data_IF_385055094702
#
_entry.id   IF_385055094702
#
_cell.length_a   1.000
_cell.length_b   1.000
_cell.length_c   1.000
_cell.angle_alpha   90.00
_cell.angle_beta   90.00
_cell.angle_gamma   90.00
#
_symmetry.space_group_name_H-M   'P 1'
#
loop_
_entity.id
_entity.type
_entity.pdbx_description
1 polymer ?
#
# COMPACT_ATOMS: atom_id res chain seq x y z
N UNK A 1 -11.89 20.14 23.90
CA UNK A 1 -11.38 19.51 23.66
C UNK A 1 -10.90 19.17 23.30
N UNK A 2 -10.51 19.56 24.05
CA UNK A 2 -10.55 19.08 23.65
C UNK A 2 -9.88 18.00 23.21
N UNK A 3 -9.84 18.30 22.60
CA UNK A 3 -9.42 17.99 22.80
C UNK A 3 -8.24 17.79 22.65
N UNK A 4 -8.24 17.59 22.62
CA UNK A 4 -7.62 17.57 22.48
C UNK A 4 -6.33 17.50 21.88
N UNK A 5 -6.48 17.11 22.37
CA UNK A 5 -5.64 17.10 22.36
C UNK A 5 -4.66 17.31 21.59
N UNK A 6 -3.57 17.84 21.80
CA UNK A 6 -3.44 18.75 20.55
C UNK A 6 -3.52 18.04 19.45
N UNK A 7 -4.42 17.80 18.89
CA UNK A 7 -4.67 16.93 17.79
C UNK A 7 -3.89 18.32 16.85
N UNK A 8 -3.85 19.10 16.97
CA UNK A 8 -4.08 20.04 16.35
C UNK A 8 -2.83 19.88 15.53
N UNK A 9 -1.97 19.31 15.73
CA UNK A 9 -0.57 19.17 14.99
C UNK A 9 -0.96 18.30 13.86
N UNK A 10 -1.68 17.11 13.81
CA UNK A 10 -2.21 16.02 14.04
C UNK A 10 -2.71 16.95 12.32
N UNK A 11 -4.03 17.33 12.93
CA UNK A 11 -4.56 18.17 11.92
C UNK A 11 -3.78 19.13 10.60
N UNK A 12 -2.86 20.05 11.26
CA UNK A 12 -2.05 20.73 10.67
C UNK A 12 -1.49 19.90 9.55
N UNK A 13 -1.08 18.24 9.64
CA UNK A 13 -0.15 17.70 8.85
C UNK A 13 -1.52 17.57 7.74
N UNK A 14 -2.62 17.39 7.46
CA UNK A 14 -3.42 16.71 7.14
C UNK A 14 -4.03 17.91 6.11
N UNK A 15 -4.35 19.06 7.05
CA UNK A 15 -4.66 20.01 6.24
C UNK A 15 -3.42 20.76 4.91
N UNK A 16 -2.20 20.69 5.60
CA UNK A 16 -1.29 21.26 4.62
C UNK A 16 -1.02 20.25 3.40
N UNK A 17 -1.02 18.78 3.69
CA UNK A 17 -1.18 18.07 2.52
C UNK A 17 -2.20 17.68 1.87
N UNK A 18 -3.29 18.64 1.74
CA UNK A 18 -4.85 18.48 1.06
C UNK A 18 -5.65 17.14 1.76
N UNK A 19 -5.21 16.69 2.76
CA UNK A 19 -5.85 15.50 3.12
C UNK A 19 -6.33 15.06 4.29
N UNK A 20 -7.27 16.29 4.80
CA UNK A 20 -8.27 16.93 5.69
C UNK A 20 -9.65 15.75 4.77
N UNK A 21 -10.11 15.61 5.85
CA UNK A 21 -11.29 14.99 5.17
C UNK A 21 -11.66 13.73 4.55
N UNK A 22 -10.39 13.10 4.28
CA UNK A 22 -10.12 11.62 3.57
C UNK A 22 -10.10 10.63 4.92
N UNK A 23 -10.48 9.61 4.15
CA UNK A 23 -10.26 8.30 4.84
C UNK A 23 -9.09 7.63 4.45
N UNK A 24 -8.47 6.38 5.54
CA UNK A 24 -7.33 5.52 4.84
C UNK A 24 -7.98 5.40 3.24
N UNK A 25 -8.37 5.17 2.41
CA UNK A 25 -8.58 4.53 1.82
C UNK A 25 -8.38 5.70 0.77
N UNK A 26 -8.57 6.42 0.79
CA UNK A 26 -8.96 7.77 -0.15
C UNK A 26 -7.75 8.38 -0.34
N UNK A 27 -6.92 8.16 0.94
CA UNK A 27 -5.51 8.79 1.46
C UNK A 27 -4.31 8.16 0.64
N UNK A 28 -4.62 6.63 0.77
CA UNK A 28 -3.88 5.96 0.02
C UNK A 28 -3.90 6.14 -1.30
N UNK A 29 -5.21 5.92 -2.07
CA UNK A 29 -5.39 5.93 -3.78
C UNK A 29 -5.21 7.45 -4.14
N UNK A 30 -5.07 8.67 -3.53
CA UNK A 30 -4.44 9.79 -3.86
C UNK A 30 -2.51 9.87 -4.04
N UNK A 31 -2.18 9.20 -2.95
CA UNK A 31 -0.51 9.35 -2.54
C UNK A 31 0.09 8.27 -3.84
N UNK A 32 -1.06 7.28 -3.45
CA UNK A 32 -0.55 6.08 -4.37
C UNK A 32 -0.09 6.31 -5.56
N UNK A 33 -1.01 7.00 -6.22
CA UNK A 33 -1.30 7.21 -7.37
C UNK A 33 -0.25 8.45 -7.98
N UNK A 34 -0.37 9.18 -7.11
CA UNK A 34 0.91 10.89 -7.51
C UNK A 34 2.25 9.98 -8.06
N UNK A 35 2.51 10.90 -9.18
CA UNK A 35 3.78 10.54 -9.92
C UNK A 35 4.91 10.77 -9.19
N UNK A 36 5.98 9.74 -9.40
CA UNK A 36 7.26 10.16 -8.38
C UNK A 36 7.86 11.29 -8.35
N UNK A 37 7.90 12.22 -9.35
CA UNK A 37 8.15 13.42 -9.74
C UNK A 37 7.73 14.42 -8.97
N UNK A 38 6.26 14.09 -8.52
CA UNK A 38 5.10 14.61 -8.13
C UNK A 38 4.92 14.38 -6.46
N UNK A 39 5.75 13.26 -5.91
CA UNK A 39 5.87 13.04 -4.87
C UNK A 39 6.62 14.60 -3.14
N UNK A 40 5.67 14.66 -3.09
CA UNK A 40 6.34 15.26 -1.66
C UNK A 40 7.33 15.18 -1.00
N UNK A 41 8.40 15.60 -0.58
CA UNK A 41 9.60 14.72 0.50
C UNK A 41 9.45 15.68 1.62
N UNK A 42 8.13 15.97 2.17
CA UNK A 42 7.92 16.89 3.04
C UNK A 42 7.42 16.15 4.24
N UNK A 43 6.78 15.05 3.65
CA UNK A 43 6.04 13.99 4.73
C UNK A 43 6.57 12.55 4.05
N UNK A 44 6.30 11.48 5.04
CA UNK A 44 6.00 9.97 4.85
C UNK A 44 4.60 9.53 5.25
N UNK A 45 4.25 8.64 4.18
CA UNK A 45 2.93 7.83 4.88
C UNK A 45 3.29 6.59 4.66
N UNK A 46 3.05 5.86 5.76
CA UNK A 46 3.41 4.65 5.56
C UNK A 46 2.12 4.09 5.70
N UNK A 47 2.32 2.69 5.49
CA UNK A 47 0.87 1.78 5.71
C UNK A 47 1.30 0.53 6.33
N UNK A 48 0.50 0.65 7.75
CA UNK A 48 0.51 -0.13 8.56
C UNK A 48 -0.46 -1.26 8.51
N UNK A 49 -0.78 -2.48 9.10
CA UNK A 49 -2.12 -3.50 8.90
C UNK A 49 -3.00 -2.68 9.30
N UNK A 50 -3.19 -1.78 10.53
CA UNK A 50 -4.80 -1.18 10.84
C UNK A 50 -4.37 0.17 10.85
N UNK A 51 -3.60 1.27 10.72
CA UNK A 51 -3.32 2.12 10.56
C UNK A 51 -2.70 3.28 9.56
N UNK A 52 -2.59 3.91 9.06
CA UNK A 52 -1.71 4.93 8.14
C UNK A 52 -1.14 5.90 9.02
N UNK A 53 0.19 6.30 9.18
CA UNK A 53 0.80 6.54 10.03
C UNK A 53 1.66 8.25 8.92
N UNK A 54 1.32 9.26 9.14
CA UNK A 54 1.58 10.41 8.45
C UNK A 54 2.83 10.72 9.51
N UNK A 55 3.73 11.06 8.90
CA UNK A 55 4.93 11.97 9.78
C UNK A 55 5.68 12.78 8.72
N UNK A 56 5.65 14.14 9.58
CA UNK A 56 6.53 15.11 8.32
C UNK A 56 7.78 15.55 8.74
N UNK A 57 8.13 16.63 8.15
CA UNK A 57 9.70 17.01 8.61
C UNK A 57 9.72 17.30 9.71
N UNK A 58 9.23 17.70 10.31
CA UNK A 58 9.66 17.81 11.93
C UNK A 58 9.14 17.07 12.75
N UNK A 59 8.91 15.69 12.48
CA UNK A 59 8.58 15.18 13.38
C UNK A 59 7.03 14.50 14.33
N UNK A 60 6.41 15.79 13.71
CA UNK A 60 4.48 15.44 14.00
C UNK A 60 3.88 14.16 13.08
N UNK A 61 3.59 13.71 13.35
CA UNK A 61 2.63 12.81 13.06
C UNK A 61 1.28 12.51 13.94
N UNK A 62 0.33 11.94 12.59
CA UNK A 62 -0.99 11.72 13.00
C UNK A 62 -1.25 10.28 12.11
N UNK A 63 -2.05 9.31 12.57
CA UNK A 63 -2.46 8.22 12.49
C UNK A 63 -3.84 8.19 12.05
N UNK A 64 -4.56 7.56 10.86
CA UNK A 64 -5.77 7.29 10.11
C UNK A 64 -5.76 5.77 10.32
N UNK A 65 -7.50 5.74 10.65
CA UNK A 65 -7.27 4.16 10.97
C UNK A 65 -7.88 3.27 9.90
N UNK A 66 -7.77 2.23 9.31
CA UNK A 66 -7.29 1.13 8.11
C UNK A 66 -9.06 0.85 8.46
N UNK A 67 -9.60 0.31 7.33
CA UNK A 67 -10.87 -0.40 7.43
C UNK A 67 -10.90 -1.63 8.41
N UNK A 68 -12.06 -1.71 9.10
CA UNK A 68 -11.56 -2.54 9.79
C UNK A 68 -11.73 -4.47 9.33
N UNK A 69 -12.35 -4.53 8.53
CA UNK A 69 -12.75 -5.68 7.63
C UNK A 69 -11.60 -5.28 6.04
N UNK A 70 -11.10 -4.51 6.52
CA UNK A 70 -9.81 -4.61 4.82
C UNK A 70 -8.52 -5.01 5.35
N UNK A 71 -7.73 -5.30 4.60
CA UNK A 71 -6.22 -5.39 5.01
C UNK A 71 -5.46 -4.50 3.27
N UNK A 72 -4.65 -3.42 3.56
CA UNK A 72 -3.71 -3.10 2.09
C UNK A 72 -2.60 -3.92 2.03
N UNK A 73 -2.63 -4.15 0.39
CA UNK A 73 -1.24 -4.77 0.37
C UNK A 73 -1.16 -4.31 -1.35
N UNK A 74 0.36 -3.73 -1.05
CA UNK A 74 0.57 -2.64 -1.81
C UNK A 74 1.97 -3.66 -2.64
N UNK A 75 1.91 -4.04 -3.88
CA UNK A 75 2.47 -5.04 -4.50
C UNK A 75 3.83 -4.84 -5.78
N UNK A 76 4.70 -4.69 -5.95
CA UNK A 76 5.91 -4.30 -6.87
C UNK A 76 6.54 -5.83 -7.21
N UNK A 77 5.95 -6.01 -8.14
CA UNK A 77 6.63 -7.32 -9.07
C UNK A 77 7.93 -6.40 -9.69
N UNK A 78 9.30 -7.51 -9.74
CA UNK A 78 9.98 -6.60 -10.57
C UNK A 78 10.92 -8.07 -11.28
N UNK A 79 11.69 -7.59 -12.24
CA UNK A 79 12.58 -8.69 -12.81
C UNK A 79 13.48 -8.96 -12.37
N UNK A 80 14.65 -7.50 -12.27
CA UNK A 80 15.97 -7.73 -12.15
C UNK A 80 16.03 -6.68 -11.25
N UNK A 81 15.52 -6.02 -10.45
CA UNK A 81 16.04 -4.94 -9.05
C UNK A 81 14.41 -5.09 -7.89
N UNK A 82 15.21 -5.16 -6.96
CA UNK A 82 13.82 -4.29 -5.64
C UNK A 82 14.56 -4.20 -4.75
N UNK A 83 14.00 -3.94 -3.74
CA UNK A 83 14.66 -3.30 -2.29
C UNK A 83 13.14 -3.99 -1.65
N UNK A 84 14.17 -3.86 -0.56
CA UNK A 84 13.47 -4.52 0.98
C UNK A 84 12.25 -3.71 1.50
N UNK A 85 10.94 -4.11 1.73
CA UNK A 85 9.83 -3.58 2.40
C UNK A 85 9.38 -4.29 2.82
N UNK A 86 8.79 -3.49 4.01
CA UNK A 86 7.78 -4.42 5.22
C UNK A 86 6.48 -3.53 5.22
N UNK A 87 6.19 -2.24 5.30
CA UNK A 87 5.27 -1.50 5.69
C UNK A 87 5.41 -0.71 4.05
N UNK A 88 4.75 -0.46 3.53
CA UNK A 88 4.61 0.59 2.52
C UNK A 88 4.73 1.70 2.51
N UNK A 89 5.75 2.37 2.26
CA UNK A 89 5.66 4.07 2.43
C UNK A 89 5.12 4.18 1.07
N UNK A 90 3.87 5.23 0.90
CA UNK A 90 2.92 6.26 0.10
C UNK A 90 4.14 6.96 -0.84
N UNK A 91 4.96 7.71 -0.12
CA UNK A 91 5.86 9.20 -0.48
C UNK A 91 7.62 7.92 -1.10
N UNK A 92 7.68 7.39 -0.64
CA UNK A 92 9.54 7.45 -1.09
C UNK A 92 9.59 5.63 -1.50
N UNK A 93 8.43 4.43 -1.67
CA UNK A 93 8.62 3.57 -2.23
C UNK A 93 8.67 3.17 -3.77
N UNK A 94 9.67 2.53 -4.44
CA UNK A 94 9.40 2.97 -5.37
C UNK A 94 9.96 1.24 -6.27
N UNK A 95 9.18 0.85 -7.42
CA UNK A 95 9.38 -0.44 -7.57
C UNK A 95 9.71 -0.38 -9.40
N UNK A 96 10.28 -1.28 -9.46
CA UNK A 96 11.03 -1.61 -11.15
C UNK A 96 9.94 -1.28 -12.27
N UNK A 97 8.52 -1.94 -12.18
CA UNK A 97 7.35 -1.93 -12.92
C UNK A 97 6.65 -0.44 -13.05
N UNK A 98 6.85 0.27 -13.39
CA UNK A 98 6.31 1.32 -13.30
C UNK A 98 4.87 1.34 -14.16
N UNK A 99 4.03 1.55 -14.79
CA UNK A 99 3.10 1.91 -15.51
C UNK A 99 2.88 0.72 -16.29
N UNK A 100 2.88 -0.03 -16.08
CA UNK A 100 2.86 -1.41 -16.10
C UNK A 100 1.28 -2.37 -16.42
N UNK A 101 1.11 -3.17 -17.03
CA UNK A 101 -0.20 -3.97 -16.92
C UNK A 101 0.83 -5.13 -16.23
N UNK A 102 -0.79 -5.18 -15.04
CA UNK A 102 -0.02 -6.60 -14.63
C UNK A 102 -1.46 -7.74 -14.44
N UNK A 103 -1.63 -9.23 -14.24
CA UNK A 103 -3.02 -9.89 -14.20
C UNK A 103 -1.92 -10.27 -12.56
N UNK A 104 -3.27 -10.32 -11.52
CA UNK A 104 -3.26 -10.10 -10.25
C UNK A 104 -4.39 -10.90 -10.00
N UNK A 105 -3.91 -12.18 -9.36
CA UNK A 105 -5.09 -13.28 -8.34
C UNK A 105 -4.62 -13.23 -7.11
N UNK A 106 -5.87 -13.56 -6.31
CA UNK A 106 -5.58 -13.93 -5.15
C UNK A 106 -6.62 -14.92 -4.64
N UNK A 107 -6.06 -16.22 -4.22
CA UNK A 107 -6.97 -17.53 -3.94
C UNK A 107 -6.66 -17.47 -2.77
N UNK A 108 -7.60 -17.70 -1.48
CA UNK A 108 -7.80 -18.07 -0.60
C UNK A 108 -7.44 -19.36 0.12
N UNK A 109 -6.30 -19.70 0.85
CA UNK A 109 -5.98 -21.00 1.12
C UNK A 109 -6.60 -22.12 1.31
N UNK A 110 -7.53 -21.51 2.36
CA UNK A 110 -8.26 -22.83 3.14
C UNK A 110 -9.87 -22.98 2.21
N UNK A 111 -10.35 -22.03 1.16
CA UNK A 111 -10.95 -21.95 0.81
C UNK A 111 -11.66 -22.38 -0.86
N UNK A 112 -10.65 -22.48 -1.08
CA UNK A 112 -9.92 -22.34 -2.53
C UNK A 112 -10.43 -21.05 -3.36
N UNK A 113 -11.37 -20.12 -3.06
CA UNK A 113 -12.05 -19.67 -3.64
C UNK A 113 -11.48 -18.32 -3.89
N UNK A 114 -11.63 -17.44 -5.30
CA UNK A 114 -10.72 -16.46 -5.80
C UNK A 114 -11.45 -14.95 -4.90
N UNK A 115 -10.18 -14.68 -4.42
CA UNK A 115 -11.35 -13.20 -4.06
C UNK A 115 -10.64 -11.99 -5.28
N UNK A 116 -10.09 -11.74 -5.93
CA UNK A 116 -9.07 -11.21 -6.60
C UNK A 116 -8.91 -11.89 -7.70
N UNK A 117 -9.05 -11.32 -9.55
CA UNK A 117 -8.63 -12.47 -10.61
C UNK A 117 -8.90 -10.65 -11.55
N UNK A 118 -7.82 -9.72 -12.00
CA UNK A 118 -8.03 -8.57 -12.72
C UNK A 118 -6.82 -8.34 -12.92
N UNK A 119 -6.47 -7.62 -14.16
CA UNK A 119 -5.79 -6.99 -14.93
C UNK A 119 -5.57 -5.68 -14.39
N UNK A 120 -4.55 -4.91 -13.53
CA UNK A 120 -4.19 -3.91 -12.90
C UNK A 120 -3.51 -3.23 -13.58
N UNK A 121 -3.26 -1.98 -13.77
CA UNK A 121 -1.99 -0.94 -13.76
C UNK A 121 -0.56 -0.65 -13.09
N UNK A 122 -0.26 -1.34 -12.54
CA UNK A 122 0.64 -0.48 -11.58
C UNK A 122 0.99 1.14 -11.90
N UNK A 123 0.85 2.18 -10.47
CA UNK A 123 1.00 3.24 -11.00
C UNK A 123 2.83 3.63 -11.26
N UNK A 124 2.64 5.40 -10.88
CA UNK A 124 4.08 5.72 -11.63
C UNK A 124 5.43 5.01 -10.17
N UNK A 125 4.97 4.66 -9.49
CA UNK A 125 6.02 4.59 -8.33
C UNK A 125 6.41 2.74 -8.66
N UNK A 126 5.68 2.30 -9.38
CA UNK A 126 5.69 1.01 -9.28
C UNK A 126 4.96 -0.45 -8.84
N UNK A 127 4.42 -0.22 -8.19
CA UNK A 127 3.35 -0.24 -7.04
C UNK A 127 1.97 -0.73 -7.42
N UNK A 128 0.93 -1.43 -7.30
CA UNK A 128 -0.03 -1.50 -7.49
C UNK A 128 -0.93 -2.17 -6.20
N UNK A 129 -1.52 -1.48 -5.42
CA UNK A 129 -2.69 -1.95 -4.27
C UNK A 129 -3.87 -3.08 -4.28
N UNK A 130 -4.21 -3.87 -3.56
CA UNK A 130 -5.19 -4.42 -3.34
C UNK A 130 -5.75 -4.29 -1.93
N UNK A 131 -6.86 -4.55 -1.82
CA UNK A 131 -7.75 -4.83 -1.07
C UNK A 131 -8.18 -6.26 -0.29
N UNK A 132 -7.62 -6.64 0.64
CA UNK A 132 -8.21 -8.39 0.60
C UNK A 132 -8.66 -8.37 2.23
N UNK A 133 -9.67 -9.22 2.20
CA UNK A 133 -10.35 -9.25 3.64
C UNK A 133 -9.41 -10.02 4.51
N UNK A 134 -9.21 -9.29 5.67
CA UNK A 134 -8.37 -9.46 7.08
C UNK A 134 -8.55 -11.01 7.42
N UNK A 135 -7.42 -11.59 7.99
CA UNK A 135 -6.78 -12.71 8.71
C UNK A 135 -7.20 -13.79 7.84
N UNK A 136 -6.90 -13.77 6.52
CA UNK A 136 -6.67 -15.02 5.94
C UNK A 136 -5.05 -15.10 5.51
N UNK A 137 -5.47 -16.61 5.44
CA UNK A 137 -4.17 -16.77 4.22
C UNK A 137 -4.51 -17.42 2.98
N UNK A 138 -3.59 -16.93 1.55
CA UNK A 138 -4.10 -16.60 0.62
C UNK A 138 -2.73 -16.90 -0.51
N UNK A 139 -2.83 -17.38 -1.69
CA UNK A 139 -1.86 -17.32 -3.01
C UNK A 139 -1.96 -15.59 -3.59
N UNK A 140 -0.89 -15.59 -3.37
CA UNK A 140 -1.42 -14.28 -4.29
C UNK A 140 -0.17 -14.44 -5.78
N UNK A 141 -0.67 -14.30 -7.14
CA UNK A 141 -0.44 -14.77 -8.39
C UNK A 141 -0.03 -13.52 -9.20
N UNK A 142 0.67 -12.65 -9.39
CA UNK A 142 1.38 -11.62 -10.61
C UNK A 142 1.72 -11.80 -11.70
N UNK A 143 1.19 -11.62 -12.96
CA UNK A 143 1.78 -12.04 -14.16
C UNK A 143 2.19 -10.44 -14.55
N UNK A 144 3.11 -10.56 -15.78
CA UNK A 144 3.02 -9.67 -16.54
C UNK A 144 4.15 -9.62 -17.48
N UNK A 145 3.88 -9.19 -18.50
CA UNK A 145 4.82 -9.77 -19.94
C UNK A 145 5.55 -10.64 -20.09
N UNK A 146 4.85 -12.36 -20.07
CA UNK A 146 4.50 -13.46 -20.31
C UNK A 146 5.31 -13.82 -18.96
N UNK A 147 5.22 -13.64 -18.07
CA UNK A 147 6.37 -14.21 -17.11
C UNK A 147 5.29 -14.10 -15.59
N UNK A 148 5.58 -14.62 -14.50
CA UNK A 148 4.87 -14.84 -13.40
C UNK A 148 5.63 -14.79 -12.15
N UNK A 149 4.90 -14.62 -10.89
CA UNK A 149 5.26 -14.53 -9.72
C UNK A 149 4.05 -15.09 -8.87
N UNK A 150 4.91 -15.77 -7.78
CA UNK A 150 3.62 -16.45 -6.73
C UNK A 150 3.98 -16.51 -5.70
N UNK A 151 3.36 -16.10 -4.39
CA UNK A 151 4.00 -16.06 -3.11
C UNK A 151 2.24 -16.21 -2.14
N UNK A 152 2.95 -17.21 -1.13
CA UNK A 152 1.78 -17.16 -0.32
C UNK A 152 1.92 -15.79 0.82
N UNK A 153 1.32 -15.06 0.90
CA UNK A 153 0.40 -14.09 2.21
C UNK A 153 -0.85 -14.86 2.87
N UNK A 154 -0.30 -13.40 3.95
CA UNK A 154 -1.53 -13.34 4.82
C UNK A 154 -1.72 -11.71 5.36
N UNK A 155 -2.99 -11.82 6.06
CA UNK A 155 -3.52 -10.59 6.07
C UNK A 155 -4.06 -10.95 7.81
N UNK A 156 -2.82 -10.84 8.60
CA UNK A 156 -2.89 -10.47 10.08
C UNK A 156 -2.71 -9.55 10.44
N UNK A 157 -2.68 -9.24 11.74
CA UNK A 157 -2.32 -7.52 11.98
C UNK A 157 -0.59 -7.26 11.96
N UNK A 158 0.08 -8.64 12.11
CA UNK A 158 1.77 -8.76 12.20
C UNK A 158 2.39 -9.06 10.93
N UNK A 159 1.25 -8.55 9.82
CA UNK A 159 1.57 -8.95 8.43
C UNK A 159 2.24 -7.49 7.39
N UNK A 160 3.36 -7.93 6.70
CA UNK A 160 3.55 -6.58 5.90
C UNK A 160 2.56 -6.43 5.16
N UNK A 161 2.56 -4.74 4.80
CA UNK A 161 1.66 -4.33 3.54
C UNK A 161 2.76 -4.20 2.36
N UNK A 162 3.80 -4.56 2.25
CA UNK A 162 4.13 -4.48 1.08
C UNK A 162 5.23 -5.11 0.83
N UNK A 163 5.12 -5.82 -0.37
CA UNK A 163 5.35 -7.22 -1.33
C UNK A 163 5.97 -6.54 -2.03
N UNK A 164 7.51 -6.52 -2.08
CA UNK A 164 8.92 -6.64 -2.93
C UNK A 164 9.91 -7.83 -3.39
N UNK A 165 9.13 -8.80 -3.30
CA UNK A 165 9.86 -9.98 -3.07
C UNK A 165 9.40 -10.87 -4.27
N UNK A 166 8.71 -10.22 -4.84
CA UNK A 166 7.82 -10.96 -6.26
C UNK A 166 8.59 -10.98 -8.29
N UNK A 167 9.57 -11.89 -8.06
CA UNK A 167 10.10 -11.72 -9.20
C UNK A 167 9.58 -12.58 -10.02
N UNK A 168 9.56 -11.74 -11.23
CA UNK A 168 9.24 -12.17 -12.19
C UNK A 168 9.81 -13.07 -13.48
N UNK A 169 9.64 -14.45 -13.53
CA UNK A 169 10.20 -15.80 -14.33
C UNK A 169 9.25 -16.57 -15.32
#
# INVERSE_FOLDING_TARGET
AGPSADPGSDHSLVVEHNLDGLNAREIITRLDSTKVTDRSSEFIASIEPDQLVLTDDQNNQTTVPMPEDEFYVSIAPYRSQTHECYFHSLTTCTGELANTDVHVTVVEATSGETLLDETLTTYDNGFVGVWLPRGIDATLTVSAEGRTAKKAISTRPDDPTCLTGLQLA
#
